data_IF_597725525439
#
_entry.id   IF_597725525439
#
_cell.length_a   1.000
_cell.length_b   1.000
_cell.length_c   1.000
_cell.angle_alpha   90.00
_cell.angle_beta   90.00
_cell.angle_gamma   90.00
#
_symmetry.space_group_name_H-M   'P 1'
#
loop_
_entity.id
_entity.type
_entity.pdbx_description
1 polymer ?
#
# COMPACT_ATOMS: atom_id res chain seq x y z
N UNK A 1 69.41 -2.99 -15.59
CA UNK A 1 68.55 -4.02 -15.55
C UNK A 1 68.71 -4.64 -16.84
N UNK A 2 68.72 -6.26 -16.23
CA UNK A 2 69.56 -6.94 -17.58
C UNK A 2 68.35 -6.93 -18.50
N UNK A 3 69.25 -7.20 -20.02
CA UNK A 3 68.16 -7.42 -21.12
C UNK A 3 67.61 -8.88 -20.94
N UNK A 4 67.85 -10.22 -19.74
CA UNK A 4 67.34 -11.58 -19.46
C UNK A 4 66.22 -11.84 -19.00
N UNK A 5 65.96 -10.11 -18.05
CA UNK A 5 64.14 -10.41 -17.27
C UNK A 5 63.14 -10.10 -18.37
N UNK A 6 63.23 -9.89 -19.83
CA UNK A 6 62.19 -9.89 -20.26
C UNK A 6 61.65 -11.04 -20.86
N UNK A 7 62.47 -11.95 -20.97
CA UNK A 7 62.34 -13.44 -21.02
C UNK A 7 61.62 -14.54 -20.03
N UNK A 8 61.63 -13.77 -19.22
CA UNK A 8 61.10 -14.74 -18.26
C UNK A 8 58.86 -14.40 -18.68
N UNK A 9 58.36 -15.49 -18.85
CA UNK A 9 56.95 -15.06 -18.56
C UNK A 9 55.90 -14.96 -17.49
N UNK A 10 55.51 -14.03 -17.52
CA UNK A 10 54.87 -13.82 -15.98
C UNK A 10 54.48 -14.79 -15.51
N UNK A 11 54.10 -14.52 -14.30
CA UNK A 11 53.90 -15.47 -13.13
C UNK A 11 52.19 -16.43 -13.41
N UNK A 12 51.16 -15.33 -13.97
CA UNK A 12 50.04 -15.38 -14.33
C UNK A 12 49.72 -15.95 -15.82
N UNK A 13 51.10 -16.17 -16.70
CA UNK A 13 50.96 -17.44 -17.63
C UNK A 13 51.59 -18.66 -17.34
N UNK A 14 51.70 -19.00 -15.93
CA UNK A 14 52.89 -20.24 -15.62
C UNK A 14 51.28 -21.16 -15.61
N UNK A 15 52.24 -22.54 -16.24
CA UNK A 15 51.53 -23.58 -16.21
C UNK A 15 50.22 -24.20 -14.77
N UNK A 16 50.89 -24.24 -14.06
CA UNK A 16 50.38 -24.76 -12.53
C UNK A 16 49.62 -23.34 -12.27
N UNK A 17 47.82 -23.91 -12.03
CA UNK A 17 47.12 -22.74 -11.47
C UNK A 17 47.64 -22.10 -9.71
N UNK A 18 47.82 -23.11 -9.36
CA UNK A 18 48.14 -22.04 -7.44
C UNK A 18 49.19 -21.18 -7.82
N UNK A 19 50.36 -20.97 -8.99
CA UNK A 19 51.44 -19.99 -9.36
C UNK A 19 50.51 -18.90 -9.79
N UNK A 20 49.61 -19.53 -11.13
CA UNK A 20 48.92 -18.39 -11.37
C UNK A 20 47.91 -17.57 -10.42
N UNK A 21 46.90 -18.17 -9.67
CA UNK A 21 46.36 -17.51 -8.73
C UNK A 21 47.13 -16.78 -7.73
N UNK A 22 48.08 -17.08 -7.09
CA UNK A 22 49.33 -16.58 -6.35
C UNK A 22 49.73 -14.54 -6.98
N UNK A 23 49.57 -15.03 -8.84
CA UNK A 23 50.29 -13.91 -9.31
C UNK A 23 49.12 -12.91 -9.32
N UNK A 24 47.80 -13.32 -9.42
CA UNK A 24 46.38 -12.98 -9.61
C UNK A 24 46.74 -11.98 -8.47
N UNK A 25 46.81 -12.72 -6.86
CA UNK A 25 46.54 -11.72 -5.77
C UNK A 25 47.97 -10.62 -5.74
N UNK A 26 49.02 -10.61 -6.87
CA UNK A 26 50.25 -9.76 -6.54
C UNK A 26 50.16 -8.61 -7.57
N UNK A 27 49.40 -8.83 -8.46
CA UNK A 27 49.08 -8.01 -9.50
C UNK A 27 48.51 -6.53 -8.88
N UNK A 28 48.79 -5.56 -9.42
CA UNK A 28 48.13 -4.14 -9.44
C UNK A 28 47.07 -3.72 -9.87
N UNK A 29 46.54 -2.74 -9.42
CA UNK A 29 45.08 -2.50 -9.38
C UNK A 29 45.15 -1.56 -11.16
N UNK A 30 46.54 -1.53 -11.71
CA UNK A 30 46.54 -0.93 -13.16
C UNK A 30 46.71 -2.17 -14.14
N UNK A 31 46.52 -3.36 -13.31
CA UNK A 31 46.82 -4.76 -15.13
C UNK A 31 45.14 -5.05 -14.93
N UNK A 32 44.34 -4.32 -15.42
CA UNK A 32 42.97 -4.72 -14.88
C UNK A 32 42.69 -5.29 -16.67
N UNK A 33 43.52 -5.23 -17.39
CA UNK A 33 43.81 -5.98 -18.80
C UNK A 33 44.54 -7.63 -18.78
N UNK A 34 45.13 -7.72 -17.85
CA UNK A 34 45.57 -8.98 -17.39
C UNK A 34 44.25 -9.61 -16.81
N UNK A 35 43.73 -8.72 -15.94
CA UNK A 35 42.70 -9.42 -14.51
C UNK A 35 41.66 -9.98 -15.78
N UNK A 36 41.10 -9.05 -16.83
CA UNK A 36 40.04 -9.55 -17.75
C UNK A 36 40.13 -10.41 -18.55
N UNK A 37 41.51 -10.87 -18.86
CA UNK A 37 41.71 -12.09 -19.84
C UNK A 37 41.67 -13.50 -18.68
N UNK A 38 42.02 -13.17 -17.16
CA UNK A 38 42.44 -14.05 -16.90
C UNK A 38 40.90 -14.42 -15.95
N UNK A 39 40.04 -13.86 -15.63
CA UNK A 39 38.48 -13.61 -15.11
C UNK A 39 37.12 -14.47 -16.11
N UNK A 40 38.01 -14.14 -17.74
CA UNK A 40 37.04 -14.77 -19.04
C UNK A 40 37.58 -16.01 -19.28
N UNK A 41 39.14 -16.28 -19.40
CA UNK A 41 39.48 -17.22 -20.18
C UNK A 41 40.37 -18.41 -18.93
N UNK A 42 41.07 -17.87 -18.03
CA UNK A 42 41.80 -18.81 -17.42
C UNK A 42 41.06 -20.33 -17.18
N UNK A 43 41.90 -21.44 -17.35
CA UNK A 43 41.26 -22.42 -17.02
C UNK A 43 40.83 -23.01 -16.17
N UNK A 44 41.19 -23.03 -14.69
CA UNK A 44 40.93 -22.98 -13.63
C UNK A 44 39.97 -22.17 -12.70
N UNK A 45 38.85 -22.52 -12.18
CA UNK A 45 37.65 -21.78 -12.18
C UNK A 45 38.43 -21.19 -10.61
N UNK A 46 39.22 -21.29 -10.03
CA UNK A 46 39.74 -20.58 -8.88
C UNK A 46 40.35 -19.58 -9.07
N UNK A 47 41.32 -19.47 -10.16
CA UNK A 47 42.06 -18.27 -11.05
C UNK A 47 41.30 -17.36 -11.54
N UNK A 48 40.35 -18.11 -12.18
CA UNK A 48 38.87 -17.46 -12.57
C UNK A 48 38.04 -16.15 -11.44
N UNK A 49 37.86 -16.50 -10.04
CA UNK A 49 36.84 -16.71 -9.47
C UNK A 49 37.55 -15.14 -8.71
N UNK A 50 39.38 -15.60 -8.72
CA UNK A 50 39.77 -14.69 -8.19
C UNK A 50 40.03 -13.22 -8.80
N UNK A 51 40.21 -13.80 -10.08
CA UNK A 51 40.32 -12.73 -11.19
C UNK A 51 39.28 -11.62 -11.05
N UNK A 52 37.68 -12.23 -11.22
CA UNK A 52 36.64 -11.41 -11.24
C UNK A 52 36.29 -11.00 -9.89
N UNK A 53 36.92 -10.93 -8.38
CA UNK A 53 36.77 -10.37 -7.57
C UNK A 53 37.85 -9.16 -7.56
N UNK A 54 38.22 -9.09 -8.61
CA UNK A 54 39.36 -7.62 -8.73
C UNK A 54 39.17 -7.28 -10.04
N UNK A 55 38.22 -7.20 -10.92
CA UNK A 55 37.91 -6.63 -11.95
C UNK A 55 37.13 -5.75 -12.33
N UNK A 56 36.97 -4.54 -11.96
CA UNK A 56 36.24 -3.35 -12.37
C UNK A 56 35.40 -3.26 -13.49
N UNK A 57 35.84 -4.03 -14.63
CA UNK A 57 34.94 -3.43 -15.42
C UNK A 57 33.90 -4.48 -15.32
N UNK A 58 32.47 -3.29 -15.64
CA UNK A 58 31.09 -4.18 -15.15
C UNK A 58 30.71 -5.07 -16.25
N UNK A 59 30.93 -4.81 -17.96
CA UNK A 59 30.64 -5.54 -18.60
C UNK A 59 31.55 -7.13 -18.80
N UNK A 60 32.83 -6.87 -18.42
CA UNK A 60 33.22 -8.32 -17.84
C UNK A 60 32.53 -8.99 -17.13
N UNK A 61 32.18 -8.68 -15.80
CA UNK A 61 31.11 -8.71 -15.25
C UNK A 61 29.71 -9.68 -15.17
N UNK A 62 29.44 -8.78 -15.74
CA UNK A 62 27.80 -9.31 -16.58
C UNK A 62 28.08 -10.47 -17.81
N UNK A 63 29.21 -10.44 -18.30
CA UNK A 63 29.59 -11.49 -18.93
C UNK A 63 29.95 -12.75 -18.38
N UNK A 64 30.64 -12.93 -17.10
CA UNK A 64 31.20 -14.11 -16.46
C UNK A 64 29.95 -14.82 -15.80
N UNK A 65 29.38 -13.22 -15.22
CA UNK A 65 27.51 -13.82 -13.80
C UNK A 65 27.17 -14.84 -15.13
N UNK A 66 26.33 -14.51 -16.30
CA UNK A 66 26.16 -14.69 -17.25
C UNK A 66 26.14 -16.38 -17.76
N UNK A 67 27.64 -16.32 -18.28
CA UNK A 67 28.22 -17.46 -18.73
C UNK A 67 29.35 -18.15 -18.47
N UNK A 68 30.09 -17.98 -16.40
CA UNK A 68 31.12 -18.89 -16.75
C UNK A 68 30.08 -20.49 -16.45
N UNK A 69 31.14 -20.85 -17.07
CA UNK A 69 30.49 -22.55 -16.40
C UNK A 69 30.69 -23.23 -14.76
N UNK A 70 31.59 -22.23 -14.44
CA UNK A 70 31.41 -22.59 -12.89
C UNK A 70 30.20 -22.02 -12.02
N UNK A 71 29.78 -22.29 -10.98
CA UNK A 71 28.52 -21.59 -10.51
C UNK A 71 29.18 -20.44 -9.08
N UNK A 72 30.69 -21.04 -8.68
CA UNK A 72 31.41 -20.19 -7.63
C UNK A 72 31.82 -18.64 -8.70
N UNK A 73 32.34 -18.80 -10.07
CA UNK A 73 32.39 -17.79 -10.65
C UNK A 73 31.48 -17.35 -11.24
N UNK A 74 30.41 -17.75 -11.29
CA UNK A 74 29.10 -16.63 -11.49
C UNK A 74 28.56 -16.26 -10.28
N UNK A 75 28.35 -16.71 -9.46
CA UNK A 75 27.92 -16.06 -7.95
C UNK A 75 29.07 -14.79 -7.37
N UNK A 76 30.16 -15.49 -7.89
CA UNK A 76 31.14 -14.06 -7.70
C UNK A 76 31.03 -12.81 -8.40
N UNK A 77 30.46 -13.06 -9.62
CA UNK A 77 30.59 -12.08 -10.76
C UNK A 77 29.20 -11.11 -10.48
N UNK A 78 28.37 -12.15 -9.72
CA UNK A 78 27.18 -11.72 -9.78
C UNK A 78 26.62 -10.81 -8.23
N UNK A 79 27.54 -10.91 -7.57
CA UNK A 79 27.68 -10.54 -5.95
C UNK A 79 28.33 -9.06 -6.30
N UNK A 80 29.60 -9.22 -7.26
CA UNK A 80 29.93 -8.21 -7.61
C UNK A 80 28.50 -6.40 -8.44
N UNK A 81 28.31 -7.48 -9.35
CA UNK A 81 27.29 -6.66 -10.47
C UNK A 81 25.86 -5.77 -9.13
N UNK A 82 25.70 -6.99 -8.38
CA UNK A 82 24.70 -6.37 -7.18
C UNK A 82 24.86 -4.95 -5.92
N UNK A 83 26.65 -5.58 -5.73
CA UNK A 83 27.15 -4.20 -5.23
C UNK A 83 27.12 -3.16 -5.81
N UNK A 84 27.51 -3.11 -7.03
CA UNK A 84 27.28 -2.33 -8.04
C UNK A 84 26.10 -0.98 -8.05
N UNK A 85 25.30 -1.75 -8.37
CA UNK A 85 23.65 -2.02 -8.58
C UNK A 85 22.94 -1.07 -7.56
N UNK A 86 23.61 -1.35 -6.55
CA UNK A 86 23.03 -1.27 -5.48
C UNK A 86 23.41 0.01 -4.65
N UNK A 87 24.94 0.41 -5.05
CA UNK A 87 25.17 1.83 -4.77
C UNK A 87 25.12 2.97 -5.51
N UNK A 88 24.99 2.57 -6.47
CA UNK A 88 24.11 3.60 -7.19
C UNK A 88 24.95 5.02 -7.37
N UNK A 89 26.27 4.69 -7.25
CA UNK A 89 27.05 6.71 -7.09
C UNK A 89 26.93 6.58 -8.57
N UNK A 90 27.51 5.63 -9.47
CA UNK A 90 27.75 6.34 -10.75
C UNK A 90 26.01 5.46 -11.65
N UNK A 91 25.32 5.97 -11.62
CA UNK A 91 24.32 5.57 -12.31
C UNK A 91 23.99 5.06 -13.41
N UNK A 92 25.12 5.58 -14.28
CA UNK A 92 25.41 5.04 -15.81
C UNK A 92 25.95 3.37 -15.38
N UNK A 93 26.77 3.28 -14.72
CA UNK A 93 27.31 1.95 -14.26
C UNK A 93 26.58 1.25 -13.65
N UNK A 94 25.78 2.18 -12.56
CA UNK A 94 24.69 0.82 -11.87
C UNK A 94 23.51 0.43 -13.08
N UNK A 95 23.58 1.08 -13.72
CA UNK A 95 22.60 0.63 -15.14
C UNK A 95 22.58 -0.23 -15.45
N UNK A 96 23.95 -0.28 -15.99
CA UNK A 96 24.88 -1.30 -16.63
C UNK A 96 25.14 -2.55 -15.90
N UNK A 97 25.50 -2.27 -14.53
CA UNK A 97 25.69 -3.37 -13.93
C UNK A 97 24.14 -4.28 -13.42
N UNK A 98 23.28 -3.52 -13.42
CA UNK A 98 21.89 -4.14 -13.69
C UNK A 98 21.59 -4.88 -14.77
N UNK A 99 21.62 -4.43 -15.85
CA UNK A 99 21.49 -5.41 -17.01
C UNK A 99 22.04 -6.17 -17.19
N UNK A 100 23.31 -6.59 -16.69
CA UNK A 100 23.84 -8.47 -16.02
C UNK A 100 23.56 -9.12 -15.01
N UNK A 101 22.30 -8.53 -14.70
CA UNK A 101 21.50 -9.39 -13.82
C UNK A 101 19.92 -9.90 -14.17
N UNK A 102 19.56 -10.84 -14.22
CA UNK A 102 18.46 -11.33 -14.23
C UNK A 102 17.70 -12.48 -13.61
N UNK A 103 17.88 -12.30 -12.18
CA UNK A 103 17.10 -13.02 -11.30
C UNK A 103 16.24 -11.72 -10.55
N UNK A 104 14.80 -12.42 -10.20
CA UNK A 104 13.77 -11.32 -9.91
C UNK A 104 14.29 -11.26 -8.55
N UNK A 105 14.51 -11.68 -7.87
CA UNK A 105 15.08 -11.65 -6.16
C UNK A 105 16.33 -10.60 -6.32
N UNK A 106 17.06 -10.56 -7.05
CA UNK A 106 18.05 -9.68 -7.16
C UNK A 106 17.39 -8.40 -6.91
N UNK A 107 16.80 -8.38 -8.56
CA UNK A 107 16.18 -6.95 -8.97
C UNK A 107 15.30 -6.36 -8.17
N UNK A 108 14.71 -7.02 -7.25
CA UNK A 108 13.86 -6.75 -5.48
C UNK A 108 14.38 -6.28 -4.81
N UNK A 109 16.20 -6.61 -4.53
CA UNK A 109 16.86 -6.24 -3.50
C UNK A 109 17.20 -5.19 -4.08
N UNK A 110 17.77 -4.80 -5.28
CA UNK A 110 18.43 -3.99 -6.24
C UNK A 110 16.93 -2.43 -5.89
N UNK A 111 16.00 -2.96 -6.24
CA UNK A 111 14.73 -2.09 -6.36
C UNK A 111 13.94 -1.17 -4.82
N UNK A 112 14.57 -1.89 -3.48
CA UNK A 112 14.73 -1.83 -2.14
C UNK A 112 15.88 -0.93 -1.78
N UNK A 113 16.94 -1.27 -2.23
CA UNK A 113 17.61 -0.99 -1.30
C UNK A 113 18.87 0.51 -2.28
N UNK A 114 18.76 0.13 -3.80
CA UNK A 114 19.76 1.21 -4.44
C UNK A 114 19.68 2.82 -3.64
N UNK A 115 20.38 3.56 -3.16
CA UNK A 115 20.66 4.96 -3.66
C UNK A 115 20.05 5.64 -4.66
N UNK A 116 20.16 5.06 -6.08
CA UNK A 116 19.80 5.52 -7.12
C UNK A 116 18.70 5.61 -7.74
N UNK A 117 17.58 6.38 -7.64
CA UNK A 117 16.24 6.09 -7.85
C UNK A 117 15.85 5.55 -9.12
N UNK A 118 16.47 5.89 -10.50
CA UNK A 118 16.53 5.70 -11.68
C UNK A 118 16.74 3.92 -11.85
N UNK A 119 17.48 3.41 -11.19
CA UNK A 119 18.57 2.29 -11.00
C UNK A 119 17.21 1.42 -10.48
N UNK A 120 16.65 1.96 -9.15
CA UNK A 120 15.48 1.04 -8.48
C UNK A 120 14.35 0.94 -9.39
N UNK A 121 13.94 2.23 -9.92
CA UNK A 121 12.52 2.07 -10.87
C UNK A 121 12.66 1.15 -12.66
N UNK A 122 14.24 0.94 -12.99
CA UNK A 122 15.05 0.21 -13.85
C UNK A 122 14.79 -1.33 -13.37
N UNK A 123 14.80 -1.44 -12.35
CA UNK A 123 14.94 -2.90 -11.93
C UNK A 123 13.50 -3.21 -11.56
N UNK A 124 12.44 -2.84 -10.80
CA UNK A 124 11.36 -2.68 -10.93
C UNK A 124 10.23 -2.79 -11.76
N UNK A 125 11.20 -2.33 -12.91
CA UNK A 125 10.28 -2.76 -14.32
C UNK A 125 10.69 -4.11 -14.97
N UNK A 126 11.84 -4.97 -14.29
CA UNK A 126 11.64 -6.02 -15.05
C UNK A 126 11.16 -7.41 -13.97
N UNK A 127 10.47 -6.64 -13.03
CA UNK A 127 10.01 -8.04 -11.99
C UNK A 127 8.38 -7.87 -12.16
N UNK A 128 7.74 -8.90 -12.62
CA UNK A 128 6.68 -9.37 -12.96
C UNK A 128 5.70 -9.77 -11.66
N UNK A 129 6.28 -10.75 -10.80
CA UNK A 129 5.53 -11.50 -9.64
C UNK A 129 4.50 -10.85 -8.84
N UNK A 130 3.74 -10.28 -8.88
CA UNK A 130 2.61 -9.61 -7.61
C UNK A 130 3.30 -9.98 -6.37
N UNK A 131 3.56 -10.42 -5.57
CA UNK A 131 4.05 -10.92 -4.01
C UNK A 131 5.49 -9.93 -3.89
N UNK A 132 6.48 -9.97 -5.00
CA UNK A 132 7.58 -9.08 -5.36
C UNK A 132 7.02 -7.70 -5.46
N UNK A 133 6.12 -7.52 -6.27
CA UNK A 133 6.22 -6.21 -6.52
C UNK A 133 5.48 -5.64 -5.23
N UNK A 134 4.38 -6.13 -4.68
CA UNK A 134 4.00 -6.00 -3.06
C UNK A 134 5.21 -5.47 -2.21
N UNK A 135 6.22 -6.61 -2.00
CA UNK A 135 7.40 -6.25 -1.09
C UNK A 135 7.95 -4.80 -1.06
N UNK A 136 8.38 -4.68 -2.63
CA UNK A 136 9.24 -3.42 -3.15
C UNK A 136 8.34 -2.36 -2.78
N UNK A 137 6.90 -2.36 -3.36
CA UNK A 137 5.80 -1.15 -2.57
C UNK A 137 5.89 -0.82 -1.09
N UNK A 138 6.16 -2.25 -0.12
CA UNK A 138 6.05 -1.65 0.99
C UNK A 138 6.81 -1.40 1.83
N UNK A 139 8.38 -1.73 1.31
CA UNK A 139 9.79 -1.51 1.86
C UNK A 139 11.10 -0.72 1.02
N UNK A 140 10.70 -0.22 -0.11
CA UNK A 140 11.84 0.50 -0.88
C UNK A 140 12.01 1.51 -0.08
N UNK A 141 13.29 2.23 -0.25
CA UNK A 141 14.10 2.85 0.47
C UNK A 141 13.49 4.73 -0.01
N UNK A 142 13.64 4.35 -1.22
CA UNK A 142 12.73 5.79 -1.86
C UNK A 142 11.14 5.72 -1.99
N UNK A 143 11.01 6.96 -1.88
CA UNK A 143 8.85 7.35 -2.54
C UNK A 143 8.88 7.05 -3.30
N UNK A 144 9.54 7.58 -3.95
CA UNK A 144 8.96 7.47 -5.87
C UNK A 144 9.08 5.84 -6.28
N UNK A 145 10.00 4.99 -6.04
CA UNK A 145 10.41 3.52 -5.80
C UNK A 145 8.47 2.85 -5.08
N UNK A 146 8.69 3.02 -4.33
CA UNK A 146 7.43 2.18 -3.29
C UNK A 146 5.80 2.94 -4.30
N UNK A 147 6.06 3.90 -4.30
CA UNK A 147 4.74 4.41 -4.85
C UNK A 147 4.41 3.76 -6.67
N UNK A 148 5.10 3.65 -7.11
CA UNK A 148 5.92 3.35 -8.60
C UNK A 148 5.45 1.55 -8.87
N UNK A 149 5.88 0.92 -7.84
CA UNK A 149 5.74 0.12 -7.57
C UNK A 149 3.91 -0.53 -7.10
N UNK A 150 3.45 0.38 -6.02
CA UNK A 150 1.70 0.26 -5.45
C UNK A 150 1.24 0.54 -7.27
N UNK A 151 1.40 1.33 -8.19
CA UNK A 151 0.65 1.70 -9.54
C UNK A 151 0.57 0.35 -9.98
N UNK A 152 1.69 -0.67 -10.02
CA UNK A 152 1.92 -1.84 -11.21
C UNK A 152 0.79 -2.64 -10.11
N UNK A 153 0.55 -2.53 -9.62
CA UNK A 153 -0.06 -4.17 -8.26
C UNK A 153 -1.74 -3.73 -8.36
N UNK A 154 -1.88 -5.14 -9.53
CA UNK A 154 -3.64 -5.16 -9.69
C UNK A 154 -4.69 -5.55 -8.45
N UNK A 155 -3.87 -6.82 -8.02
CA UNK A 155 -4.21 -7.53 -6.75
C UNK A 155 -4.79 -6.64 -5.46
N UNK A 156 -5.74 -6.78 -5.23
CA UNK A 156 -6.71 -5.88 -4.16
C UNK A 156 -6.09 -6.72 -2.88
N UNK A 157 -5.90 -7.99 -3.03
CA UNK A 157 -5.20 -8.57 -1.25
C UNK A 157 -3.82 -8.27 -1.59
N UNK A 158 -2.76 -7.91 -2.25
CA UNK A 158 -1.33 -7.07 -2.06
C UNK A 158 -1.50 -5.55 -1.94
N UNK A 159 -2.55 -4.82 -2.07
CA UNK A 159 -2.49 -3.52 -1.82
C UNK A 159 -2.88 -3.51 -0.44
N UNK A 160 -3.83 -4.39 0.23
CA UNK A 160 -4.34 -4.57 1.34
C UNK A 160 -3.01 -5.08 2.13
N UNK A 161 -2.05 -5.88 2.21
CA UNK A 161 -0.79 -6.30 2.93
C UNK A 161 -0.23 -4.90 2.86
N UNK A 162 0.13 -4.54 1.45
CA UNK A 162 1.05 -3.17 1.69
C UNK A 162 0.44 -2.17 2.46
N UNK A 163 -0.78 -2.01 2.91
CA UNK A 163 -1.26 -0.89 4.00
C UNK A 163 -1.67 -1.42 5.14
N UNK A 164 -1.75 -2.46 5.58
CA UNK A 164 -1.52 -3.74 6.70
C UNK A 164 -0.09 -3.60 7.28
N UNK A 165 1.08 -3.87 6.44
CA UNK A 165 2.86 -3.95 6.95
C UNK A 165 3.62 -2.64 7.10
N UNK A 166 3.46 -1.85 5.81
CA UNK A 166 4.42 -1.17 5.15
C UNK A 166 4.66 -0.10 6.58
N UNK A 167 6.02 0.69 6.83
CA UNK A 167 6.02 1.49 8.21
C UNK A 167 6.16 2.98 7.14
N UNK A 168 6.00 3.00 6.31
CA UNK A 168 6.13 4.19 5.38
C UNK A 168 4.66 4.17 5.13
N UNK A 169 4.30 5.71 5.80
CA UNK A 169 2.80 6.54 5.52
C UNK A 169 2.31 6.77 4.36
N UNK A 170 3.57 6.92 3.76
CA UNK A 170 2.73 7.75 2.19
C UNK A 170 2.44 6.38 1.28
N UNK A 171 2.87 5.27 1.15
CA UNK A 171 2.56 4.05 0.40
C UNK A 171 1.52 3.34 1.00
N UNK A 172 1.57 3.15 2.59
CA UNK A 172 0.47 2.70 2.66
C UNK A 172 -0.82 3.62 3.10
N UNK A 173 -1.46 4.88 3.08
CA UNK A 173 -2.32 5.45 2.78
C UNK A 173 -2.45 5.17 1.26
N UNK A 174 -1.62 5.53 0.34
CA UNK A 174 -1.87 5.25 -0.51
C UNK A 174 -2.65 4.19 -1.05
N UNK A 175 -1.95 2.71 -0.97
CA UNK A 175 -2.63 1.70 -1.21
C UNK A 175 -4.05 1.56 -0.27
N UNK A 176 -4.21 1.82 1.42
CA UNK A 176 -5.54 2.09 1.43
C UNK A 176 -6.85 2.74 0.60
N UNK A 177 -6.06 3.87 -0.19
CA UNK A 177 -7.04 4.84 -1.08
C UNK A 177 -7.24 3.91 -2.06
N UNK A 178 -6.76 3.20 -2.51
CA UNK A 178 -6.66 2.16 -3.28
C UNK A 178 -7.86 1.18 -3.49
N UNK A 179 -8.00 0.26 -2.17
CA UNK A 179 -9.01 -0.33 -2.02
C UNK A 179 -10.28 0.21 -2.36
N UNK A 180 -10.91 -0.93 -3.12
CA UNK A 180 -12.72 -0.29 -3.50
C UNK A 180 -13.32 -1.32 -2.30
N UNK A 181 -13.08 -2.41 -1.98
CA UNK A 181 -13.92 -3.55 -1.45
C UNK A 181 -13.50 -2.89 0.04
N UNK A 182 -15.39 -2.81 0.72
CA UNK A 182 -15.27 -2.48 2.21
C UNK A 182 -14.85 -3.41 3.18
N UNK A 183 -15.09 -4.81 2.71
CA UNK A 183 -14.79 -5.63 3.80
C UNK A 183 -12.56 -5.72 3.82
N UNK A 184 -12.22 -5.32 2.95
CA UNK A 184 -10.64 -5.25 2.93
C UNK A 184 -10.19 -4.26 3.82
N UNK A 185 -10.86 -2.82 3.66
CA UNK A 185 -10.72 -1.82 3.92
C UNK A 185 -11.30 -2.06 5.92
N UNK A 186 -12.24 -2.83 6.35
CA UNK A 186 -12.40 -2.81 7.67
C UNK A 186 -11.23 -3.88 8.02
N UNK A 187 -10.80 -5.15 7.14
CA UNK A 187 -9.66 -5.27 7.81
C UNK A 187 -8.64 -4.72 7.79
N UNK A 188 -8.09 -3.37 7.51
CA UNK A 188 -7.31 -2.51 7.14
C UNK A 188 -7.29 -1.79 8.78
N UNK A 189 -8.85 -1.24 8.82
CA UNK A 189 -8.71 -0.31 10.02
C UNK A 189 -8.95 -1.58 11.24
N UNK A 190 -9.07 -3.03 11.53
CA UNK A 190 -8.46 -2.93 12.90
C UNK A 190 -7.14 -3.99 12.55
N UNK A 191 -6.49 -3.95 11.71
CA UNK A 191 -5.08 -5.01 11.89
C UNK A 191 -3.72 -4.08 11.54
N UNK A 192 -4.07 -2.69 10.85
CA UNK A 192 -3.25 -2.04 10.52
C UNK A 192 -2.35 -1.88 11.01
N UNK A 193 -1.02 -1.93 11.21
CA UNK A 193 0.50 -1.63 12.04
C UNK A 193 0.00 -0.01 11.77
N UNK A 194 0.39 0.30 11.17
CA UNK A 194 0.20 2.15 11.67
C UNK A 194 -0.82 2.47 11.56
N UNK A 195 -0.73 3.59 13.07
CA UNK A 195 -2.20 3.83 13.53
C UNK A 195 -3.21 5.10 12.74
N UNK A 196 -1.91 5.66 11.97
CA UNK A 196 -2.47 6.61 11.33
C UNK A 196 -3.68 6.31 9.46
N UNK A 197 -3.29 4.68 9.16
CA UNK A 197 -3.58 4.15 8.29
C UNK A 197 -4.57 3.35 9.16
N UNK A 198 -4.68 2.91 10.06
CA UNK A 198 -5.99 2.39 10.70
C UNK A 198 -7.29 3.36 10.96
N UNK A 199 -6.88 4.59 11.39
CA UNK A 199 -7.57 5.68 11.48
C UNK A 199 -8.37 6.22 10.31
N UNK A 200 -7.43 6.58 9.22
CA UNK A 200 -7.99 6.92 7.77
C UNK A 200 -8.94 5.71 7.69
N UNK A 201 -8.20 4.32 7.86
CA UNK A 201 -9.51 3.31 7.17
C UNK A 201 -11.07 3.85 8.01
N UNK A 202 -10.91 3.71 9.33
CA UNK A 202 -12.26 4.34 9.73
C UNK A 202 -12.96 5.27 9.01
N UNK A 203 -12.29 5.77 9.04
CA UNK A 203 -12.79 7.29 7.95
C UNK A 203 -13.33 7.04 6.81
N UNK A 204 -13.08 6.29 6.16
CA UNK A 204 -13.27 5.89 4.93
C UNK A 204 -14.55 5.53 4.90
N UNK A 205 -14.51 4.10 6.01
CA UNK A 205 -15.86 3.37 6.56
C UNK A 205 -16.89 4.25 6.80
N UNK A 206 -16.63 5.28 7.49
CA UNK A 206 -18.01 6.16 7.80
C UNK A 206 -18.22 6.99 6.66
N UNK A 207 -17.22 7.46 5.84
CA UNK A 207 -17.87 8.40 4.43
C UNK A 207 -18.42 7.33 3.50
N UNK A 208 -18.05 6.06 3.50
CA UNK A 208 -18.80 4.99 2.85
C UNK A 208 -19.83 4.24 3.16
N UNK A 209 -20.31 4.81 4.25
CA UNK A 209 -21.59 4.56 5.27
C UNK A 209 -22.36 5.61 4.51
N UNK A 210 -23.98 5.28 3.96
CA UNK A 210 -24.44 6.58 3.27
C UNK A 210 -24.85 7.09 4.37
N UNK A 211 -24.62 8.54 4.42
CA UNK A 211 -25.04 9.38 5.74
C UNK A 211 -26.46 8.40 5.93
N UNK A 212 -26.51 8.19 6.97
CA UNK A 212 -27.94 7.90 8.27
C UNK A 212 -27.71 9.36 8.17
N UNK A 213 -28.42 10.88 7.79
CA UNK A 213 -29.23 11.36 8.08
C UNK A 213 -29.59 10.83 9.64
N UNK A 214 -29.15 10.81 10.71
CA UNK A 214 -29.02 10.77 11.41
C UNK A 214 -31.16 10.40 11.94
N UNK A 215 -31.26 9.61 11.82
CA UNK A 215 -32.34 8.99 11.69
C UNK A 215 -32.90 10.14 12.36
N UNK A 216 -34.06 10.97 12.13
CA UNK A 216 -34.94 12.21 13.25
C UNK A 216 -35.54 11.16 13.87
N UNK A 217 -35.53 11.53 15.24
CA UNK A 217 -36.07 11.01 16.52
C UNK A 217 -37.33 11.36 16.03
N UNK A 218 -38.57 10.26 15.66
CA UNK A 218 -39.05 9.75 14.25
C UNK A 218 -39.81 11.03 14.22
N UNK A 219 -39.68 12.09 12.81
CA UNK A 219 -40.57 13.05 12.68
C UNK A 219 -41.72 12.82 13.24
N UNK A 220 -42.32 11.67 12.66
CA UNK A 220 -43.98 11.35 12.86
C UNK A 220 -44.20 11.40 14.69
N UNK A 221 -43.45 10.87 15.40
CA UNK A 221 -43.24 10.79 16.72
C UNK A 221 -43.42 12.03 17.45
N UNK A 222 -42.36 12.78 17.28
CA UNK A 222 -42.30 14.46 17.27
C UNK A 222 -43.95 14.91 16.82
N UNK A 223 -44.30 14.60 15.89
CA UNK A 223 -45.29 15.45 15.16
C UNK A 223 -46.66 14.72 16.30
N UNK A 224 -46.55 13.40 16.30
CA UNK A 224 -47.82 12.79 17.64
C UNK A 224 -47.67 13.27 18.56
N UNK A 225 -46.58 13.57 18.94
CA UNK A 225 -46.79 14.11 20.60
C UNK A 225 -47.25 15.70 21.19
N UNK A 226 -46.98 16.46 19.41
CA UNK A 226 -47.14 17.61 19.67
C UNK A 226 -48.66 17.97 19.54
N UNK A 227 -49.30 16.87 18.84
CA UNK A 227 -50.63 16.83 18.17
C UNK A 227 -51.15 16.65 19.85
N UNK A 228 -50.84 15.61 20.51
CA UNK A 228 -51.94 15.17 21.40
C UNK A 228 -51.63 16.22 22.39
N UNK A 229 -50.23 17.37 22.83
CA UNK A 229 -50.24 18.32 23.60
C UNK A 229 -51.01 19.34 23.15
N UNK A 230 -51.37 19.83 22.07
CA UNK A 230 -52.15 20.65 21.25
C UNK A 230 -53.94 20.47 21.73
N UNK A 231 -54.32 18.79 21.52
CA UNK A 231 -55.70 18.98 21.95
C UNK A 231 -55.56 18.66 23.44
N UNK A 232 -54.64 18.46 24.16
CA UNK A 232 -55.10 18.72 25.90
C UNK A 232 -55.34 20.53 25.75
N UNK A 233 -54.29 20.75 25.50
CA UNK A 233 -54.44 22.26 25.25
C UNK A 233 -55.85 22.74 25.00
N UNK A 234 -56.56 22.32 24.05
CA UNK A 234 -58.03 22.50 23.24
C UNK A 234 -59.08 22.29 24.26
N UNK A 235 -59.03 20.66 25.03
CA UNK A 235 -59.52 20.77 25.95
C UNK A 235 -59.63 21.83 27.35
N UNK A 236 -58.84 22.25 27.21
CA UNK A 236 -58.99 23.64 28.35
C UNK A 236 -59.12 24.71 27.80
N UNK A 237 -59.17 25.09 26.72
CA UNK A 237 -59.64 26.69 26.43
C UNK A 237 -60.31 26.97 26.77
N UNK A 238 -60.32 28.27 26.71
CA UNK A 238 -61.69 29.52 27.49
C UNK A 238 -62.60 29.82 26.35
N UNK A 239 -62.10 30.03 24.71
CA UNK A 239 -62.38 30.15 23.77
C UNK A 239 -63.31 29.29 22.74
N UNK A 240 -64.43 29.84 22.47
CA UNK A 240 -65.42 29.11 21.90
C UNK A 240 -64.75 29.11 20.32
N UNK A 241 -64.72 29.60 19.40
CA UNK A 241 -63.78 29.83 18.05
C UNK A 241 -62.30 29.76 17.97
N UNK A 242 -61.72 29.60 19.21
CA UNK A 242 -60.24 29.14 19.07
C UNK A 242 -60.21 27.30 18.80
N UNK A 243 -61.73 26.54 19.16
CA UNK A 243 -61.45 25.08 19.21
C UNK A 243 -61.67 23.90 18.11
N UNK A 244 -62.73 25.03 17.30
CA UNK A 244 -63.69 23.73 16.15
C UNK A 244 -61.96 23.44 15.20
N UNK A 245 -61.77 24.30 14.47
CA UNK A 245 -60.87 24.57 13.61
C UNK A 245 -59.27 24.13 14.07
N UNK A 246 -59.07 24.26 15.09
CA UNK A 246 -57.76 23.60 15.33
C UNK A 246 -57.78 22.43 15.26
N UNK A 247 -59.16 22.17 16.09
CA UNK A 247 -59.52 20.18 16.21
C UNK A 247 -59.28 19.41 15.32
N UNK A 248 -60.24 20.54 13.98
CA UNK A 248 -60.20 19.35 12.80
C UNK A 248 -58.61 19.09 12.68
N UNK A 249 -58.15 19.96 12.33
CA UNK A 249 -56.47 20.35 11.42
C UNK A 249 -55.95 19.35 12.40
N UNK A 250 -55.86 19.22 13.46
CA UNK A 250 -55.06 17.92 14.59
C UNK A 250 -55.35 16.25 13.85
N UNK A 251 -57.21 16.28 13.79
CA UNK A 251 -57.33 15.13 13.23
C UNK A 251 -57.06 14.65 11.97
N UNK A 252 -57.10 15.72 10.91
CA UNK A 252 -56.65 15.47 9.67
C UNK A 252 -55.31 15.05 9.78
N UNK A 253 -54.31 15.91 10.23
CA UNK A 253 -52.77 15.89 10.30
C UNK A 253 -52.58 14.38 11.20
N UNK A 254 -53.31 13.42 12.13
CA UNK A 254 -52.98 12.59 12.89
C UNK A 254 -53.10 11.29 12.07
N UNK A 255 -54.11 11.47 10.64
CA UNK A 255 -54.94 10.50 10.19
C UNK A 255 -53.29 9.94 9.00
N UNK A 256 -52.78 11.63 8.51
CA UNK A 256 -51.76 11.50 7.66
C UNK A 256 -50.42 10.85 7.98
N UNK A 257 -50.33 10.23 9.25
CA UNK A 257 -48.68 10.41 9.80
C UNK A 257 -48.95 8.73 9.25
N UNK A 258 -48.24 8.17 8.64
CA UNK A 258 -48.03 6.69 8.37
C UNK A 258 -47.66 5.72 9.78
N UNK A 259 -48.03 4.54 9.15
CA UNK A 259 -47.94 3.18 10.58
C UNK A 259 -46.77 2.54 10.44
N UNK A 260 -46.56 2.08 11.47
CA UNK A 260 -45.58 1.08 12.00
C UNK A 260 -45.04 1.36 13.86
N UNK A 261 -45.03 0.46 14.20
CA UNK A 261 -44.43 0.15 15.57
C UNK A 261 -45.84 0.16 16.78
N UNK A 262 -45.15 -0.80 17.77
CA UNK A 262 -45.71 -1.55 19.27
C UNK A 262 -46.33 0.17 20.20
N UNK A 263 -44.65 0.92 20.18
CA UNK A 263 -45.44 2.20 20.72
C UNK A 263 -46.61 3.04 20.54
N UNK A 264 -47.30 2.92 19.13
CA UNK A 264 -48.36 3.75 18.72
C UNK A 264 -49.50 3.06 19.58
N UNK A 265 -49.62 2.66 20.40
CA UNK A 265 -50.73 1.94 21.88
C UNK A 265 -51.20 3.26 22.58
N UNK A 266 -49.88 3.29 23.06
CA UNK A 266 -49.72 4.58 24.12
C UNK A 266 -50.44 5.83 23.33
N UNK A 267 -49.63 6.29 22.50
CA UNK A 267 -50.36 7.65 21.87
C UNK A 267 -51.47 7.66 20.72
N UNK A 268 -51.81 6.99 20.28
CA UNK A 268 -53.03 6.20 19.87
C UNK A 268 -53.92 6.52 21.09
N UNK A 269 -54.09 5.86 22.13
CA UNK A 269 -54.84 6.11 23.27
C UNK A 269 -54.80 7.50 24.22
N UNK A 270 -53.40 8.27 24.31
CA UNK A 270 -53.84 9.69 23.97
C UNK A 270 -54.16 10.35 23.55
N UNK A 271 -53.96 10.52 21.92
CA UNK A 271 -54.59 11.00 21.46
C UNK A 271 -56.06 11.05 21.26
N UNK A 272 -56.90 10.11 21.33
CA UNK A 272 -58.21 9.52 21.64
C UNK A 272 -58.86 10.09 22.43
N UNK A 273 -58.45 9.99 23.58
CA UNK A 273 -58.56 10.89 25.04
C UNK A 273 -58.40 12.34 24.90
N UNK A 274 -57.69 12.90 24.47
CA UNK A 274 -57.01 14.24 23.82
C UNK A 274 -58.34 14.89 23.16
N UNK A 275 -58.56 14.01 21.94
CA UNK A 275 -59.51 14.64 20.86
C UNK A 275 -61.25 15.02 21.74
N UNK A 276 -61.19 13.68 22.32
CA UNK A 276 -62.42 13.47 23.40
C UNK A 276 -63.09 14.59 24.17
N UNK A 277 -61.90 15.30 24.89
CA UNK A 277 -62.19 16.02 25.74
C UNK A 277 -62.17 17.06 25.16
N UNK A 278 -61.97 17.56 24.04
CA UNK A 278 -61.90 18.80 23.43
C UNK A 278 -62.94 18.91 22.48
N UNK A 279 -63.50 17.48 22.23
CA UNK A 279 -64.84 17.53 21.84
C UNK A 279 -65.98 17.95 22.58
N UNK A 280 -65.82 17.32 23.76
CA UNK A 280 -66.68 17.19 24.95
C UNK A 280 -67.26 18.70 25.52
N UNK A 281 -65.52 19.68 25.39
CA UNK A 281 -65.52 21.27 26.01
C UNK A 281 -66.29 21.39 24.78
N UNK A 282 -65.87 21.75 23.88
CA UNK A 282 -66.98 22.28 22.42
C UNK A 282 -68.27 22.30 22.95
N UNK A 283 -69.09 20.84 22.99
CA UNK A 283 -69.91 20.71 22.92
C UNK A 283 -70.54 21.51 24.60
N UNK A 284 -69.93 21.75 25.38
CA UNK A 284 -70.40 22.12 26.54
C UNK A 284 -70.31 23.61 26.55
N UNK A 285 -69.47 24.12 25.40
CA UNK A 285 -69.55 25.62 25.31
C UNK A 285 -70.64 26.15 24.10
N UNK A 286 -70.96 25.44 23.47
CA UNK A 286 -72.00 25.20 22.88
C UNK A 286 -73.31 25.28 23.27
N UNK A 287 -73.92 24.31 24.21
CA UNK A 287 -74.74 24.24 24.83
C UNK A 287 -74.72 25.45 25.80
#
# INVERSE_FOLDING_TARGET
MSLFDRFRQPKWKHADPAVRLEAVQELGDEAQDVLRSLAREDADPGVRRRAVARVEDVPTLASVARGDMDEGVRAEARKLLMDVATDGTDEAEALDALAGLDDERDLAVIARTTDAEAVGLAALRRVSAPRVIGSIAGRAGQSGIRLAALALMQEPAERVLVALNSEHKDVALSALESVRETALVEQVAARAKNKLVARRARALLRERQPSAVAAPAPLGELRRDRLCDMLEGLARETRIDAIQLPLDAATDAWQQISVADDQQSLLQARFEAAAAAARARLAQMRA
#
